data_IF_704558474645
#
_entry.id   IF_704558474645
#
_cell.length_a   1.000
_cell.length_b   1.000
_cell.length_c   1.000
_cell.angle_alpha   90.00
_cell.angle_beta   90.00
_cell.angle_gamma   90.00
#
_symmetry.space_group_name_H-M   'P 1'
#
loop_
_entity.id
_entity.type
_entity.pdbx_description
1 polymer ?
#
# COMPACT_ATOMS: atom_id res chain seq x y z
N UNK A 1 -17.19 -18.42 11.92
CA UNK A 1 -16.61 -17.84 13.00
C UNK A 1 -16.18 -16.61 12.43
N UNK A 2 -17.06 -15.36 13.18
CA UNK A 2 -17.04 -13.95 13.20
C UNK A 2 -15.31 -13.65 13.13
N UNK A 3 -14.77 -13.37 12.30
CA UNK A 3 -13.21 -12.58 12.37
C UNK A 3 -13.16 -12.01 12.92
N UNK A 4 -12.23 -11.39 14.34
CA UNK A 4 -12.00 -10.93 15.26
C UNK A 4 -11.38 -9.57 14.65
N UNK A 5 -11.76 -8.51 14.76
CA UNK A 5 -11.72 -7.12 14.41
C UNK A 5 -9.97 -6.76 14.30
N UNK A 6 -9.68 -6.70 13.38
CA UNK A 6 -7.80 -6.45 13.56
C UNK A 6 -7.77 -4.76 13.08
N UNK A 7 -6.93 -4.45 14.01
CA UNK A 7 -6.43 -3.16 13.70
C UNK A 7 -5.42 -3.00 12.44
N UNK A 8 -5.59 -2.51 11.41
CA UNK A 8 -5.31 -2.13 10.13
C UNK A 8 -4.74 0.05 10.15
N UNK A 9 -3.13 -0.43 9.31
CA UNK A 9 -2.75 0.61 9.11
C UNK A 9 -2.40 0.87 6.97
N UNK A 10 -3.25 1.37 6.48
CA UNK A 10 -2.56 2.21 5.46
C UNK A 10 -1.88 3.64 5.45
N UNK A 11 -0.78 3.13 4.64
CA UNK A 11 0.45 4.45 3.94
C UNK A 11 -0.36 5.02 3.05
N UNK A 12 -0.38 6.63 3.05
CA UNK A 12 -1.35 7.16 2.01
C UNK A 12 -2.36 6.90 1.79
N UNK A 13 -3.77 6.58 2.74
CA UNK A 13 -4.52 6.22 2.56
C UNK A 13 -5.69 7.23 2.89
N UNK A 14 -5.08 8.61 2.28
CA UNK A 14 -6.08 9.86 1.94
C UNK A 14 -6.58 9.94 0.65
N UNK A 15 -6.54 9.04 -0.18
CA UNK A 15 -6.89 9.57 -1.93
C UNK A 15 -6.21 8.06 -2.84
N UNK A 16 -7.34 8.03 -3.97
CA UNK A 16 -6.87 7.09 -4.22
C UNK A 16 -6.88 5.63 -4.24
N UNK A 17 -6.31 4.70 -4.56
CA UNK A 17 -6.02 3.21 -4.12
C UNK A 17 -6.14 3.46 -2.59
N UNK A 18 -5.41 3.90 -1.79
CA UNK A 18 -4.80 3.99 -0.22
C UNK A 18 -6.62 4.11 0.56
N UNK A 19 -7.37 5.09 -0.05
CA UNK A 19 -8.40 5.66 -0.12
C UNK A 19 -9.47 4.51 0.03
N UNK A 20 -9.90 3.47 -0.82
CA UNK A 20 -10.55 2.65 -1.32
C UNK A 20 -10.39 1.18 -0.33
N UNK A 21 -8.72 1.21 -0.26
CA UNK A 21 -8.35 -0.17 0.63
C UNK A 21 -8.67 0.48 2.31
N UNK A 22 -8.94 1.58 2.76
CA UNK A 22 -9.29 1.91 3.89
C UNK A 22 -10.81 1.61 4.29
N UNK A 23 -11.91 2.11 2.78
CA UNK A 23 -13.01 2.31 3.52
C UNK A 23 -13.57 -0.08 3.42
N UNK A 24 -12.37 -0.17 2.25
CA UNK A 24 -13.33 -1.52 2.01
C UNK A 24 -12.70 -2.40 3.57
N UNK A 25 -11.41 -2.26 4.21
CA UNK A 25 -10.72 -2.96 5.20
C UNK A 25 -11.94 -2.42 6.46
N UNK A 26 -12.35 -1.02 6.39
CA UNK A 26 -13.62 -1.25 7.44
C UNK A 26 -15.09 -1.26 7.03
N UNK A 27 -15.23 -1.91 6.16
CA UNK A 27 -16.52 -2.59 5.83
C UNK A 27 -16.32 -4.37 6.12
N UNK A 28 -14.74 -4.66 5.86
CA UNK A 28 -14.83 -5.90 7.08
C UNK A 28 -14.89 -6.07 8.65
N UNK A 29 -15.10 -4.99 8.80
CA UNK A 29 -14.90 -4.83 10.50
C UNK A 29 -13.71 -4.68 11.31
N UNK A 30 -12.63 -4.41 10.30
CA UNK A 30 -11.32 -3.40 10.85
C UNK A 30 -11.45 -2.20 11.41
N UNK A 31 -10.82 -1.48 12.27
CA UNK A 31 -10.53 -0.81 12.83
C UNK A 31 -8.97 0.04 11.85
N UNK A 32 -9.49 1.00 10.99
CA UNK A 32 -8.32 1.30 10.28
C UNK A 32 -7.54 3.27 10.91
N UNK A 33 -6.26 2.70 10.55
CA UNK A 33 -5.32 3.51 11.00
C UNK A 33 -5.29 4.37 9.03
N UNK A 34 -5.70 5.76 8.90
CA UNK A 34 -5.87 6.15 7.78
C UNK A 34 -4.50 6.86 7.92
N UNK A 35 -3.09 7.25 7.32
CA UNK A 35 -2.18 7.81 7.44
C UNK A 35 -2.07 8.60 5.86
N UNK A 36 -1.43 10.10 6.71
CA UNK A 36 -1.19 10.65 5.36
C UNK A 36 -0.10 11.61 5.55
N UNK A 37 0.52 11.76 4.95
CA UNK A 37 1.94 12.83 5.62
C UNK A 37 1.56 14.18 5.56
N UNK A 38 0.81 14.66 4.41
CA UNK A 38 0.50 16.01 4.04
C UNK A 38 -1.11 15.86 3.90
N UNK A 39 -1.52 16.68 3.45
CA UNK A 39 -3.59 16.78 3.61
C UNK A 39 -4.83 15.89 4.90
N UNK A 40 -3.97 16.37 5.75
CA UNK A 40 -4.83 16.28 7.54
C UNK A 40 -6.56 15.95 6.92
N UNK A 41 -7.13 17.15 6.18
CA UNK A 41 -8.25 17.19 6.08
C UNK A 41 -9.21 16.02 5.19
N UNK A 42 -8.07 15.83 3.71
CA UNK A 42 -8.08 14.20 3.21
C UNK A 42 -8.18 13.05 3.78
N UNK A 43 -7.59 13.06 4.83
CA UNK A 43 -7.54 11.60 5.80
C UNK A 43 -8.32 11.39 6.96
N UNK A 44 -9.33 12.81 7.42
CA UNK A 44 -9.71 13.32 8.14
C UNK A 44 -11.02 12.83 7.26
N UNK A 45 -11.50 13.53 6.28
CA UNK A 45 -12.37 12.80 5.51
C UNK A 45 -12.70 11.28 5.04
N UNK A 46 -11.69 11.13 4.87
CA UNK A 46 -11.86 8.96 4.90
C UNK A 46 -12.18 8.82 6.19
N UNK A 47 -12.05 9.45 7.56
CA UNK A 47 -12.38 8.95 8.48
C UNK A 47 -13.72 9.07 9.13
N UNK A 48 -14.09 10.02 8.43
CA UNK A 48 -15.48 10.85 8.64
C UNK A 48 -16.42 9.78 7.83
N UNK A 49 -16.04 9.20 6.49
CA UNK A 49 -16.57 8.30 5.62
C UNK A 49 -16.86 7.24 6.01
N UNK A 50 -15.95 6.60 6.70
CA UNK A 50 -15.77 5.51 7.48
C UNK A 50 -16.49 5.28 8.52
N UNK A 51 -16.45 6.58 9.33
CA UNK A 51 -17.69 6.81 11.15
C UNK A 51 -18.86 7.11 10.24
N UNK A 52 -19.24 7.65 9.81
CA UNK A 52 -20.69 7.72 8.72
C UNK A 52 -21.17 6.23 8.30
N UNK A 53 -20.56 5.55 7.94
CA UNK A 53 -21.09 4.25 7.22
C UNK A 53 -21.37 3.45 8.60
N UNK A 54 -20.45 3.48 9.82
CA UNK A 54 -20.67 2.50 11.25
C UNK A 54 -19.32 1.76 11.59
N UNK A 55 -18.45 2.16 10.80
CA UNK A 55 -17.09 1.75 10.20
C UNK A 55 -16.21 2.46 11.64
N UNK A 56 -15.18 2.24 11.80
CA UNK A 56 -14.31 2.98 12.96
C UNK A 56 -12.40 2.74 12.52
N UNK A 57 -12.57 4.43 12.38
CA UNK A 57 -11.13 4.74 12.00
C UNK A 57 -10.63 5.89 12.44
N UNK A 58 -9.32 6.41 12.57
CA UNK A 58 -8.63 7.60 12.91
C UNK A 58 -7.60 8.06 11.72
N UNK A 59 -6.91 8.83 11.51
CA UNK A 59 -6.25 9.73 11.24
C UNK A 59 -4.38 9.75 11.82
N UNK A 60 -3.67 9.39 11.09
CA UNK A 60 -2.56 8.79 11.25
C UNK A 60 -1.29 9.98 10.76
N UNK A 61 -0.54 11.12 11.19
CA UNK A 61 0.18 11.92 10.43
C UNK A 61 1.82 11.19 10.96
N UNK A 62 2.27 11.61 9.83
CA UNK A 62 3.55 11.54 9.98
C UNK A 62 4.47 11.28 8.60
N UNK A 63 5.60 11.83 7.90
CA UNK A 63 6.64 11.57 7.52
C UNK A 63 6.93 10.06 7.47
N UNK A 64 6.74 9.09 6.22
CA UNK A 64 7.25 7.94 6.61
C UNK A 64 8.82 8.12 5.73
N UNK A 65 9.37 9.03 5.63
CA UNK A 65 11.04 9.20 5.18
C UNK A 65 11.49 9.47 6.94
N UNK A 66 10.96 9.86 7.51
CA UNK A 66 11.59 10.58 8.94
C UNK A 66 11.58 9.46 9.82
N UNK A 67 12.64 8.44 10.05
CA UNK A 67 12.53 7.37 10.57
C UNK A 67 11.76 7.46 12.14
N UNK A 68 12.55 8.91 12.81
CA UNK A 68 12.11 9.28 14.56
C UNK A 68 10.99 9.57 14.98
N UNK A 69 10.43 10.30 13.53
CA UNK A 69 8.77 10.94 13.66
C UNK A 69 7.77 9.51 13.21
N UNK A 70 7.94 8.58 12.24
CA UNK A 70 7.10 7.42 11.81
C UNK A 70 7.50 6.52 13.37
N UNK A 71 8.53 6.14 13.84
CA UNK A 71 8.50 5.18 14.86
C UNK A 71 8.00 5.80 16.10
N UNK A 72 8.11 7.46 16.77
CA UNK A 72 7.35 8.14 17.86
C UNK A 72 5.59 7.61 17.38
N UNK A 73 4.89 8.00 16.43
CA UNK A 73 3.73 8.03 16.22
C UNK A 73 3.05 6.89 15.79
N UNK A 74 3.75 5.96 15.79
CA UNK A 74 3.59 4.29 15.66
C UNK A 74 3.76 3.64 16.99
N UNK A 75 4.46 4.13 17.47
CA UNK A 75 4.15 3.91 19.09
C UNK A 75 3.25 4.22 19.80
N UNK A 76 2.58 5.19 19.50
CA UNK A 76 1.78 6.06 20.20
C UNK A 76 0.82 5.17 19.92
N UNK A 77 0.30 4.86 18.53
CA UNK A 77 -1.11 3.73 18.04
C UNK A 77 -0.60 2.61 18.28
N UNK A 78 0.31 2.39 18.88
CA UNK A 78 0.47 0.27 19.15
C UNK A 78 0.14 0.66 21.05
N UNK A 79 0.18 1.73 21.69
CA UNK A 79 -0.34 1.60 23.07
C UNK A 79 -1.20 1.48 23.22
N UNK A 80 -2.56 1.69 21.82
CA UNK A 80 -3.94 0.88 22.72
C UNK A 80 -4.13 -0.81 21.64
N UNK A 81 -2.69 -1.57 21.46
CA UNK A 81 -2.72 -2.47 21.51
C UNK A 81 -2.17 -2.99 19.61
N UNK A 82 -1.80 -4.07 19.04
CA UNK A 82 -1.23 -3.97 18.04
C UNK A 82 -2.08 -3.96 16.73
N UNK A 83 -0.89 -3.35 15.85
CA UNK A 83 -1.31 -3.39 14.13
C UNK A 83 -0.72 -4.26 13.56
N UNK A 84 -2.07 -5.25 13.37
CA UNK A 84 -1.95 -6.50 12.92
C UNK A 84 -2.12 -6.58 11.02
N UNK A 85 -2.52 -5.79 10.68
CA UNK A 85 -2.94 -5.40 9.49
C UNK A 85 -1.85 -4.44 8.71
N UNK A 86 -1.12 -4.66 7.98
CA UNK A 86 0.18 -3.29 7.47
C UNK A 86 -0.36 -3.06 5.91
N UNK A 87 -0.52 -2.49 5.24
CA UNK A 87 -0.51 -1.88 3.82
C UNK A 87 -0.24 -0.66 3.26
N UNK A 88 1.39 -0.96 2.73
CA UNK A 88 2.73 -0.16 2.15
C UNK A 88 1.96 0.48 0.90
N UNK A 89 1.10 1.23 0.91
CA UNK A 89 0.44 1.70 -0.28
C UNK A 89 1.26 3.29 -0.77
N UNK A 90 1.94 4.05 0.77
CA UNK A 90 2.44 5.40 0.22
C UNK A 90 3.41 5.31 -0.92
N UNK A 91 3.25 6.16 -1.93
CA UNK A 91 3.88 6.02 -3.00
C UNK A 91 4.25 7.78 -3.84
N UNK A 92 4.81 8.03 -4.53
CA UNK A 92 5.20 8.76 -5.36
C UNK A 92 5.84 8.79 -6.70
N UNK A 93 5.75 9.48 -7.86
CA UNK A 93 6.23 9.46 -9.27
C UNK A 93 6.66 10.66 -9.11
N UNK A 94 8.04 11.13 -9.84
CA UNK A 94 9.06 11.76 -10.17
C UNK A 94 9.70 11.40 -11.47
N UNK A 95 9.27 11.24 -12.67
CA UNK A 95 9.23 10.52 -13.93
C UNK A 95 10.16 11.43 -14.53
N UNK A 96 11.24 11.04 -15.46
CA UNK A 96 12.31 11.42 -16.34
C UNK A 96 12.96 10.60 -16.92
N UNK A 97 13.28 10.33 -18.73
CA UNK A 97 14.16 9.28 -19.00
C UNK A 97 15.42 9.83 -18.21
N UNK A 98 16.27 8.66 -18.25
CA UNK A 98 17.99 8.46 -16.96
C UNK A 98 18.63 9.54 -17.20
N UNK A 99 18.52 9.44 -18.86
CA UNK A 99 19.94 10.60 -19.01
C UNK A 99 19.53 12.21 -18.45
N UNK A 100 18.37 12.19 -17.89
CA UNK A 100 17.60 13.67 -17.94
C UNK A 100 17.36 13.65 -16.37
N UNK A 101 17.42 12.47 -15.80
CA UNK A 101 17.03 12.46 -14.27
C UNK A 101 17.89 12.85 -13.55
N UNK A 102 17.55 13.94 -12.17
CA UNK A 102 18.00 14.63 -10.95
C UNK A 102 17.98 13.97 -9.88
N UNK A 103 19.47 13.50 -9.26
CA UNK A 103 19.31 12.56 -8.15
C UNK A 103 18.16 12.93 -7.15
N UNK A 104 17.51 14.42 -7.09
CA UNK A 104 16.44 14.60 -6.05
C UNK A 104 15.25 13.90 -6.76
N UNK A 105 14.95 13.71 -7.81
CA UNK A 105 13.55 13.03 -8.82
C UNK A 105 13.91 11.11 -8.71
N UNK A 106 15.42 10.95 -8.43
CA UNK A 106 15.40 9.55 -8.09
C UNK A 106 15.32 9.01 -6.52
N UNK A 107 16.11 10.07 -5.47
CA UNK A 107 16.02 9.89 -4.48
C UNK A 107 14.26 10.18 -3.78
N UNK A 108 13.79 11.23 -4.00
CA UNK A 108 12.61 11.18 -3.75
C UNK A 108 11.45 9.71 -3.59
N UNK A 109 11.77 9.08 -4.94
CA UNK A 109 11.06 7.94 -4.88
C UNK A 109 11.33 6.62 -4.18
N UNK A 110 12.51 6.69 -4.19
CA UNK A 110 13.03 5.56 -3.39
C UNK A 110 12.82 6.11 -1.92
N UNK A 111 12.91 7.35 -0.93
CA UNK A 111 12.97 7.55 -0.18
C UNK A 111 11.36 7.18 0.50
N UNK A 112 10.64 7.67 -0.32
CA UNK A 112 9.37 7.27 0.37
C UNK A 112 8.59 5.66 -0.07
N UNK A 113 9.29 5.07 -1.04
CA UNK A 113 8.91 3.98 -1.50
C UNK A 113 9.54 2.73 -0.41
N UNK A 114 10.81 2.83 -0.49
CA UNK A 114 12.15 1.73 -0.16
C UNK A 114 12.27 2.49 1.56
N UNK A 115 12.59 3.05 2.06
CA UNK A 115 13.04 3.77 3.13
C UNK A 115 11.73 3.96 4.18
N UNK A 116 10.50 4.37 3.74
CA UNK A 116 8.96 4.59 3.71
C UNK A 116 8.25 2.85 4.43
N UNK A 117 9.11 1.80 3.38
CA UNK A 117 8.16 0.60 3.87
C UNK A 117 8.91 0.05 5.15
N UNK A 118 10.29 0.03 5.31
CA UNK A 118 11.50 0.21 6.51
C UNK A 118 11.03 0.23 7.52
N UNK A 119 10.60 1.53 7.39
CA UNK A 119 10.67 2.65 9.02
C UNK A 119 8.97 2.53 9.20
N UNK A 120 8.05 2.03 8.42
CA UNK A 120 6.61 1.62 8.86
C UNK A 120 6.92 0.30 9.27
N UNK A 121 7.42 -0.55 8.27
CA UNK A 121 7.42 -1.96 8.86
C UNK A 121 7.84 -2.54 9.79
N UNK A 122 9.20 -2.24 10.22
CA UNK A 122 9.94 -3.11 11.32
C UNK A 122 9.49 -2.61 12.53
N UNK A 123 8.93 -1.43 12.86
CA UNK A 123 8.30 -1.12 14.45
C UNK A 123 7.41 -2.60 14.76
N UNK A 124 6.15 -2.69 13.58
CA UNK A 124 4.89 -3.27 13.84
C UNK A 124 5.46 -4.95 13.76
N UNK A 125 6.23 -5.29 13.18
CA UNK A 125 6.87 -6.76 13.20
C UNK A 125 6.70 -7.39 14.49
N UNK A 126 7.69 -6.75 15.15
CA UNK A 126 7.51 -7.48 16.75
C UNK A 126 5.74 -7.73 17.56
N UNK A 127 5.31 -6.82 17.48
CA UNK A 127 3.84 -6.58 17.83
C UNK A 127 3.11 -8.14 16.96
N UNK A 128 3.51 -8.00 15.89
CA UNK A 128 2.48 -8.84 14.91
C UNK A 128 2.65 -10.68 15.41
N UNK A 129 4.11 -11.15 15.54
CA UNK A 129 5.16 -11.84 16.01
C UNK A 129 4.97 -12.37 17.50
N UNK A 130 4.58 -11.27 18.69
CA UNK A 130 4.01 -11.67 19.63
C UNK A 130 2.76 -12.40 19.77
N UNK A 131 1.55 -11.69 18.59
CA UNK A 131 0.18 -11.94 18.62
C UNK A 131 -0.26 -13.46 17.33
N UNK A 132 1.30 -13.75 17.11
CA UNK A 132 1.36 -14.80 16.08
C UNK A 132 0.45 -14.76 14.87
N UNK A 133 0.15 -13.19 14.49
CA UNK A 133 -0.69 -13.15 13.31
C UNK A 133 -0.61 -11.53 12.56
N UNK A 134 -0.34 -11.86 11.17
CA UNK A 134 -0.12 -10.50 10.93
C UNK A 134 -0.28 -10.96 9.01
N UNK A 135 -1.00 -9.61 8.60
CA UNK A 135 -1.09 -9.58 7.13
C UNK A 135 -0.53 -8.12 6.66
N UNK A 136 0.84 -8.53 5.65
CA UNK A 136 1.66 -7.20 5.58
C UNK A 136 1.62 -7.02 3.31
N UNK A 137 0.82 -6.44 3.18
CA UNK A 137 0.12 -6.05 1.78
C UNK A 137 1.34 -4.90 1.66
N UNK A 138 2.34 -4.99 0.37
CA UNK A 138 3.01 -3.87 -0.12
C UNK A 138 2.45 -3.72 -1.62
N UNK A 139 1.91 -2.49 -1.58
CA UNK A 139 1.27 -2.10 -3.13
C UNK A 139 3.09 -1.39 -4.41
N UNK A 140 2.94 -2.55 -5.25
CA UNK A 140 3.88 -2.67 -6.00
C UNK A 140 3.34 -1.22 -7.33
N UNK A 141 3.63 -1.97 -8.40
CA UNK A 141 3.11 -1.56 -9.63
C UNK A 141 3.53 -2.64 -10.99
N UNK A 142 2.71 -2.61 -11.76
CA UNK A 142 3.33 -3.23 -13.12
C UNK A 142 4.37 -2.29 -13.84
N UNK A 143 4.85 -1.51 -13.37
CA UNK A 143 6.12 -0.43 -13.74
C UNK A 143 7.48 -1.40 -13.66
N UNK A 144 7.40 -2.10 -11.94
CA UNK A 144 7.95 -3.05 -11.48
C UNK A 144 7.88 -4.47 -12.11
N UNK A 145 7.61 -4.90 -13.12
CA UNK A 145 7.21 -6.20 -13.62
C UNK A 145 7.91 -5.87 -15.01
N UNK A 146 6.72 -5.22 -16.16
CA UNK A 146 7.26 -5.14 -17.34
C UNK A 146 8.39 -3.92 -17.94
N UNK A 147 8.30 -3.02 -16.82
CA UNK A 147 9.52 -1.79 -16.60
C UNK A 147 7.94 -0.60 -17.63
N UNK A 148 8.77 1.10 -17.58
CA UNK A 148 7.74 1.83 -18.49
C UNK A 148 9.08 2.60 -18.67
N UNK A 149 9.15 3.24 -19.40
CA UNK A 149 9.91 4.48 -19.93
C UNK A 149 9.56 5.54 -19.20
N UNK A 150 10.83 6.20 -18.60
CA UNK A 150 11.00 7.62 -17.85
C UNK A 150 10.53 7.29 -16.50
N UNK A 151 10.20 5.72 -15.99
CA UNK A 151 10.50 5.41 -14.50
C UNK A 151 11.30 4.57 -14.25
N UNK A 152 12.43 4.74 -14.39
CA UNK A 152 13.37 3.80 -14.11
C UNK A 152 13.85 4.08 -12.53
N UNK A 153 13.71 5.36 -12.05
CA UNK A 153 13.50 5.44 -10.52
C UNK A 153 12.35 4.92 -9.64
N UNK A 154 10.89 4.45 -10.49
CA UNK A 154 9.57 4.20 -9.96
C UNK A 154 9.95 2.42 -9.97
N UNK A 155 10.17 2.05 -11.09
CA UNK A 155 10.45 1.19 -11.35
C UNK A 155 11.53 0.09 -10.96
N UNK A 156 12.71 0.93 -10.47
CA UNK A 156 13.77 0.05 -9.58
C UNK A 156 12.98 0.27 -8.20
N UNK A 157 12.60 1.32 -7.53
CA UNK A 157 11.72 1.50 -6.01
C UNK A 157 10.91 0.21 -5.66
N UNK A 158 9.79 -0.04 -6.99
CA UNK A 158 8.61 -1.04 -7.04
C UNK A 158 9.26 -2.49 -6.90
N UNK A 159 10.44 -3.11 -7.51
CA UNK A 159 11.33 -4.22 -7.86
C UNK A 159 11.71 -4.16 -6.43
N UNK A 160 12.43 -2.69 -6.01
CA UNK A 160 12.85 -3.52 -4.84
C UNK A 160 11.65 -3.97 -3.27
N UNK A 161 11.05 -3.52 -3.47
CA UNK A 161 9.57 -3.33 -2.93
C UNK A 161 9.14 -5.28 -3.15
N UNK A 162 8.92 -5.64 -4.66
CA UNK A 162 8.98 -6.90 -4.86
C UNK A 162 10.06 -8.23 -4.19
N UNK A 163 11.19 -7.72 -4.14
CA UNK A 163 12.24 -8.52 -3.37
C UNK A 163 12.16 -8.25 -1.95
N UNK A 164 11.71 -7.44 -1.53
CA UNK A 164 11.59 -6.78 -0.18
C UNK A 164 10.40 -7.80 0.64
N UNK A 165 9.37 -8.28 -0.24
CA UNK A 165 8.09 -8.93 0.13
C UNK A 165 8.37 -10.32 0.16
N UNK A 166 9.39 -11.24 -0.77
CA UNK A 166 9.82 -12.67 -0.93
C UNK A 166 10.39 -12.59 0.18
N UNK A 167 11.39 -11.74 0.42
CA UNK A 167 12.61 -12.17 1.65
C UNK A 167 12.10 -12.01 2.98
N UNK A 168 10.77 -10.42 3.35
CA UNK A 168 10.22 -10.92 4.66
C UNK A 168 9.46 -11.76 4.56
N UNK A 169 8.62 -12.16 3.69
CA UNK A 169 7.50 -13.93 3.70
C UNK A 169 8.28 -15.00 4.79
N UNK A 170 9.84 -15.07 3.92
CA UNK A 170 10.86 -16.32 4.47
C UNK A 170 11.14 -16.13 5.85
N UNK A 171 10.98 -14.26 6.28
CA UNK A 171 11.55 -14.59 8.07
C UNK A 171 10.40 -15.02 8.84
N UNK A 172 9.29 -14.38 8.34
CA UNK A 172 7.96 -14.22 9.20
C UNK A 172 6.69 -14.93 9.35
N UNK A 173 6.75 -15.96 7.97
CA UNK A 173 5.74 -17.33 7.98
C UNK A 173 5.70 -17.92 8.99
N UNK A 174 6.79 -18.56 9.71
CA UNK A 174 6.78 -19.37 10.88
C UNK A 174 6.21 -18.77 12.12
N UNK A 175 5.87 -17.39 11.75
CA UNK A 175 5.09 -16.94 13.12
C UNK A 175 3.47 -16.43 12.63
N UNK A 176 3.11 -16.82 11.64
CA UNK A 176 1.49 -16.80 11.41
C UNK A 176 1.74 -15.59 10.66
N UNK A 177 2.49 -14.63 9.85
CA UNK A 177 2.38 -13.39 9.38
C UNK A 177 2.44 -13.57 7.80
N UNK A 178 1.51 -13.34 6.72
CA UNK A 178 1.79 -13.52 5.29
C UNK A 178 2.21 -11.97 4.95
N UNK A 179 3.31 -11.76 4.11
CA UNK A 179 3.88 -10.75 3.30
C UNK A 179 3.28 -11.31 1.86
N UNK A 180 2.71 -9.92 0.87
CA UNK A 180 2.50 -9.83 -0.19
C UNK A 180 2.34 -9.10 -1.09
N UNK A 181 2.27 -8.34 -1.89
CA UNK A 181 2.53 -7.08 -3.16
C UNK A 181 1.18 -7.44 -3.97
N UNK A 182 0.48 -6.49 -4.46
CA UNK A 182 -0.32 -6.29 -4.72
C UNK A 182 -0.12 -5.18 -6.33
N UNK A 183 1.09 -5.62 -7.29
CA UNK A 183 1.25 -4.64 -8.76
C UNK A 183 0.07 -4.06 -9.67
N UNK A 184 -0.79 -2.76 -8.96
CA UNK A 184 -1.76 -2.49 -10.20
C UNK A 184 -0.80 -1.77 -11.16
N UNK A 185 -1.99 -2.05 -12.38
CA UNK A 185 -1.59 -1.55 -13.55
C UNK A 185 -1.89 0.20 -13.44
N UNK A 186 -2.48 0.73 -14.72
CA UNK A 186 -3.62 2.18 -14.93
C UNK A 186 -4.74 1.58 -13.77
N UNK A 187 -4.78 2.36 -13.53
CA UNK A 187 -5.84 2.40 -11.90
C UNK A 187 -6.13 4.30 -12.07
N UNK A 188 -7.73 4.58 -12.34
CA UNK A 188 -8.38 5.55 -12.58
C UNK A 188 -8.39 6.39 -10.90
N UNK A 189 -7.43 7.42 -11.10
CA UNK A 189 -7.14 7.97 -9.93
C UNK A 189 -6.51 9.06 -10.10
N UNK A 190 -6.42 10.23 -9.57
CA UNK A 190 -5.93 11.54 -9.50
C UNK A 190 -4.90 11.59 -10.08
N UNK A 191 -3.67 10.57 -9.56
CA UNK A 191 -2.20 10.33 -10.03
C UNK A 191 -2.28 9.94 -11.67
N UNK A 192 -3.03 9.37 -11.98
CA UNK A 192 -3.10 9.02 -13.30
C UNK A 192 -4.16 9.61 -14.17
N UNK A 193 -5.08 11.11 -13.81
CA UNK A 193 -5.70 11.52 -14.12
C UNK A 193 -5.05 12.78 -15.52
N UNK A 194 -5.48 12.36 -16.55
CA UNK A 194 -5.44 13.45 -17.83
C UNK A 194 -3.93 12.41 -18.29
N UNK A 195 -3.59 11.47 -17.91
CA UNK A 195 -1.91 10.91 -18.22
C UNK A 195 -2.01 9.96 -19.80
N UNK A 196 -3.41 9.46 -19.83
CA UNK A 196 -3.63 8.36 -20.68
C UNK A 196 -4.83 8.90 -20.99
N UNK A 197 -5.01 8.97 -22.51
CA UNK A 197 -6.13 8.97 -23.50
C UNK A 197 -7.02 7.57 -23.25
N UNK A 198 -8.25 7.35 -23.95
CA UNK A 198 -8.55 6.47 -24.53
C UNK A 198 -8.03 5.38 -25.19
N UNK A 199 -7.54 5.72 -26.74
CA UNK A 199 -6.65 5.06 -27.68
C UNK A 199 -5.62 4.57 -26.72
N UNK A 200 -4.18 5.45 -25.90
CA UNK A 200 -3.19 4.60 -25.14
C UNK A 200 -4.02 3.45 -24.38
N UNK A 201 -5.21 3.44 -23.54
CA UNK A 201 -5.94 2.48 -22.83
C UNK A 201 -5.90 1.65 -23.41
N UNK A 202 -6.26 1.19 -24.48
CA UNK A 202 -7.23 0.62 -25.32
C UNK A 202 -5.92 -0.18 -25.92
N UNK A 203 -4.93 0.18 -26.10
CA UNK A 203 -3.60 -0.34 -26.59
C UNK A 203 -2.65 -0.56 -26.00
N UNK A 204 -2.70 -0.28 -24.21
CA UNK A 204 -1.78 -0.88 -23.49
C UNK A 204 -2.31 -1.86 -22.56
N UNK A 205 -3.96 -1.97 -22.30
CA UNK A 205 -4.64 -2.36 -21.17
C UNK A 205 -5.53 -3.58 -21.86
N UNK A 206 -4.92 -4.77 -22.13
CA UNK A 206 -5.64 -5.88 -22.97
C UNK A 206 -7.29 -5.68 -22.53
N UNK A 207 -8.01 -5.46 -21.02
CA UNK A 207 -9.38 -5.37 -20.77
C UNK A 207 -9.99 -3.89 -21.47
N UNK A 208 -9.32 -3.02 -21.83
CA UNK A 208 -9.15 -1.84 -23.39
C UNK A 208 -10.07 -0.91 -21.94
N UNK A 209 -9.59 -0.77 -20.31
CA UNK A 209 -10.21 0.08 -19.49
C UNK A 209 -8.86 0.12 -18.38
N UNK A 210 -9.41 1.41 -18.01
CA UNK A 210 -8.25 1.67 -16.61
C UNK A 210 -8.78 1.31 -15.53
N UNK A 211 -8.37 0.08 -14.72
CA UNK A 211 -8.64 -0.22 -13.66
C UNK A 211 -9.30 0.97 -12.53
N UNK A 212 -10.37 0.03 -11.36
CA UNK A 212 -10.84 1.23 -10.46
C UNK A 212 -9.88 1.01 -9.08
N UNK A 213 -9.75 2.04 -8.46
CA UNK A 213 -9.65 1.63 -6.95
C UNK A 213 -9.77 0.79 -6.29
N UNK A 214 -11.71 0.15 -6.15
CA UNK A 214 -12.02 -1.02 -5.72
C UNK A 214 -11.93 -2.52 -5.86
N UNK A 215 -10.75 -2.16 -7.51
CA UNK A 215 -10.40 -3.64 -7.97
C UNK A 215 -9.32 -3.92 -7.23
N UNK A 216 -8.58 -2.93 -6.89
CA UNK A 216 -7.33 -3.12 -6.20
C UNK A 216 -7.15 -3.28 -4.85
N UNK A 217 -8.40 -2.96 -4.33
CA UNK A 217 -8.93 -2.87 -2.29
C UNK A 217 -9.48 -3.86 -2.50
N UNK A 218 -10.52 -5.09 -3.62
CA UNK A 218 -10.56 -5.92 -3.01
C UNK A 218 -9.61 -6.96 -3.09
N UNK A 219 -8.68 -7.15 -3.90
CA UNK A 219 -7.35 -8.10 -3.92
C UNK A 219 -6.59 -7.99 -2.52
N UNK A 220 -6.56 -6.39 -2.03
CA UNK A 220 -6.03 -6.08 -0.74
C UNK A 220 -6.88 -6.67 0.22
N UNK A 221 -8.39 -6.85 0.73
CA UNK A 221 -8.77 -7.22 1.56
C UNK A 221 -8.73 -8.44 1.52
N UNK A 222 -9.09 -9.33 0.22
CA UNK A 222 -8.61 -11.06 0.28
C UNK A 222 -7.10 -11.15 0.92
N UNK A 223 -6.31 -10.98 0.85
CA UNK A 223 -4.94 -11.00 0.93
C UNK A 223 -5.01 -10.74 2.72
N UNK A 224 -5.87 -9.76 3.18
CA UNK A 224 -5.91 -8.81 4.62
C UNK A 224 -7.03 -10.07 5.25
N UNK A 225 -7.80 -10.82 4.83
CA UNK A 225 -8.43 -11.98 5.35
C UNK A 225 -7.87 -13.77 5.67
N UNK A 226 -8.47 -14.28 6.59
CA UNK A 226 -8.05 -15.65 6.75
C UNK A 226 -8.43 -16.55 5.64
N UNK A 227 -8.92 -16.49 4.35
CA UNK A 227 -9.00 -17.01 3.36
C UNK A 227 -7.84 -17.08 2.53
N UNK A 228 -7.00 -16.06 2.77
CA UNK A 228 -5.54 -15.98 2.23
C UNK A 228 -4.20 -16.19 2.84
N UNK A 229 -4.71 -17.32 4.62
CA UNK A 229 -3.69 -17.52 5.57
C UNK A 229 -2.23 -18.53 4.79
N UNK A 230 -2.79 -19.04 3.61
CA UNK A 230 -1.54 -19.98 2.76
C UNK A 230 -0.87 -19.07 1.69
N UNK A 231 -1.42 -17.99 1.15
CA UNK A 231 -0.97 -17.46 0.68
C UNK A 231 0.09 -15.87 0.91
N UNK A 232 1.39 -16.65 0.73
CA UNK A 232 2.50 -15.43 1.22
C UNK A 232 3.33 -15.72 -0.24
N UNK A 233 4.80 -14.62 0.23
CA UNK A 233 5.58 -13.90 -0.92
C UNK A 233 5.17 -14.19 -2.39
N UNK A 234 3.61 -13.70 -2.44
CA UNK A 234 3.29 -13.59 -3.87
C UNK A 234 2.89 -12.28 -4.29
N UNK A 235 3.39 -11.82 -5.51
CA UNK A 235 2.88 -10.63 -6.37
C UNK A 235 2.35 -11.07 -7.09
N UNK A 236 1.10 -9.70 -6.87
CA UNK A 236 -0.66 -10.30 -7.77
C UNK A 236 -0.60 -9.60 -8.09
N UNK A 237 -0.51 -9.41 -9.78
CA UNK A 237 -0.92 -8.23 -10.79
C UNK A 237 -2.37 -7.93 -10.98
N UNK A 238 -2.91 -6.97 -10.42
CA UNK A 238 -4.30 -6.04 -11.12
C UNK A 238 -4.38 -5.10 -12.42
N UNK A 239 -4.03 -5.68 -13.28
CA UNK A 239 -3.84 -4.84 -14.52
C UNK A 239 -4.30 -4.91 -15.54
N UNK A 240 -6.07 -5.68 -15.55
CA UNK A 240 -6.12 -5.64 -16.42
C UNK A 240 -6.12 -6.45 -17.69
N UNK A 241 -4.46 -7.47 -17.62
CA UNK A 241 -4.00 -8.19 -18.61
C UNK A 241 -2.78 -7.45 -18.89
N UNK A 242 -2.09 -6.31 -18.24
CA UNK A 242 -0.87 -6.07 -19.21
C UNK A 242 0.97 -6.61 -18.29
N UNK A 243 0.01 -7.46 -17.38
CA UNK A 243 1.38 -8.57 -16.80
C UNK A 243 0.62 -9.55 -16.06
#
# INVERSE_FOLDING_TARGET
MSETAKRALVTGGSGGIGAAICRRLAREGHHIYVHARQGVDAAEKVVDEITAAGGSAAALHFDATDTDNTRKTLATALAAGPIQILVNNAGVTDDAVLPGMRAEQWHRVIDVSVDGFFNVTQPLLMPMIRTRWGRIINISSVSALIGNRGQVNYAAAKGAINSATKALALEVASRGITVNAVAPGIIDTPMTEGLFDDKAIERLVPMNRAGLPAEVAAVVAFLASAEASYVTSQIISVSGGMA
#
